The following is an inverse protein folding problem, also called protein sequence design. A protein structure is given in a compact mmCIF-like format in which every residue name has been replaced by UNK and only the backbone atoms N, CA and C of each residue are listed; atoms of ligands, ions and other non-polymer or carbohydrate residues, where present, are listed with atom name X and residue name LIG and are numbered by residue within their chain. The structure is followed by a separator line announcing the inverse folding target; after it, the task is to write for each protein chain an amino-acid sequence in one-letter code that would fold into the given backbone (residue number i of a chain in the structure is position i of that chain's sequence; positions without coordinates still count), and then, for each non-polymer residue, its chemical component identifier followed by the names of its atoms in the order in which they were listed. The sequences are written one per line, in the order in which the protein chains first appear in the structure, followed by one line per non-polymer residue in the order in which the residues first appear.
data_IF_517770742500
#
_entry.id   IF_517770742500
#
_cell.length_a   1.000
_cell.length_b   1.000
_cell.length_c   1.000
_cell.angle_alpha   90.00
_cell.angle_beta   90.00
_cell.angle_gamma   90.00
#
_symmetry.space_group_name_H-M   'P 1'
#
loop_
_entity.id
_entity.type
_entity.pdbx_description
1 polymer ?
#
# COMPACT_ATOMS: atom_id res chain seq x y z
N UNK A 1 -9.96 11.52 18.13
CA UNK A 1 -9.34 10.37 17.65
C UNK A 1 -9.08 8.94 16.85
N UNK A 2 -10.21 8.54 16.75
CA UNK A 2 -10.40 6.67 16.15
C UNK A 2 -10.75 7.29 14.71
N UNK A 3 -12.01 8.34 14.78
CA UNK A 3 -11.99 8.70 13.04
C UNK A 3 -10.71 9.12 12.52
N UNK A 4 -9.94 9.96 13.12
CA UNK A 4 -8.84 10.89 11.97
C UNK A 4 -7.69 9.85 12.26
N UNK A 5 -7.68 8.45 13.19
CA UNK A 5 -7.15 7.51 12.47
C UNK A 5 -7.40 6.34 11.54
N UNK A 6 -8.63 6.67 11.66
CA UNK A 6 -9.15 5.93 10.40
C UNK A 6 -9.50 6.31 9.10
N UNK A 7 -9.05 7.39 8.94
CA UNK A 7 -9.17 8.31 7.96
C UNK A 7 -7.76 8.52 7.18
N UNK A 8 -6.46 8.23 8.19
CA UNK A 8 -5.25 7.98 7.91
C UNK A 8 -5.20 7.01 7.57
N UNK A 9 -5.83 5.70 7.98
CA UNK A 9 -4.99 4.15 7.56
C UNK A 9 -6.44 4.02 6.20
N UNK A 10 -7.29 4.87 5.68
CA UNK A 10 -7.80 4.60 4.34
C UNK A 10 -7.28 5.29 3.10
N UNK A 11 -6.58 6.08 3.86
CA UNK A 11 -5.45 7.32 2.88
C UNK A 11 -4.01 6.51 2.88
N UNK A 12 -3.40 5.96 3.19
CA UNK A 12 -2.36 4.80 3.39
C UNK A 12 -2.59 3.62 3.04
N UNK A 13 -3.61 3.21 2.90
CA UNK A 13 -4.20 1.94 2.31
C UNK A 13 -4.78 1.47 1.54
N UNK A 14 -5.48 2.49 1.12
CA UNK A 14 -6.54 2.46 -0.30
C UNK A 14 -5.81 2.35 -1.70
N UNK A 15 -5.60 1.39 -2.28
CA UNK A 15 -4.84 1.14 -3.31
C UNK A 15 -5.65 2.19 -4.49
N UNK A 16 -4.57 2.93 -5.38
CA UNK A 16 -5.08 4.05 -5.86
C UNK A 16 -4.06 3.95 -7.04
N UNK A 17 -4.98 4.25 -8.64
CA UNK A 17 -5.90 4.71 -8.79
C UNK A 17 -7.03 3.90 -8.32
N UNK A 18 -8.62 4.33 -7.77
CA UNK A 18 -9.48 3.50 -7.68
C UNK A 18 -9.93 3.80 -9.14
N UNK A 19 -9.17 4.52 -9.79
CA UNK A 19 -10.08 4.61 -11.36
C UNK A 19 -9.32 4.21 -12.25
N UNK A 20 -8.13 3.44 -11.42
CA UNK A 20 -7.41 2.14 -12.46
C UNK A 20 -8.72 1.09 -13.24
N UNK A 21 -8.47 1.37 -14.68
CA UNK A 21 -9.58 0.50 -15.22
C UNK A 21 -9.72 -0.91 -15.25
N UNK A 22 -8.71 -1.04 -14.62
CA UNK A 22 -8.40 -2.76 -14.43
C UNK A 22 -9.26 -3.18 -13.14
N UNK A 23 -10.08 -2.54 -12.14
CA UNK A 23 -10.82 -2.46 -11.15
C UNK A 23 -11.87 -1.80 -11.64
N UNK A 24 -12.48 -2.20 -12.96
CA UNK A 24 -13.93 -1.93 -13.53
C UNK A 24 -13.68 -3.85 -14.38
N UNK A 25 -12.59 -4.37 -14.82
CA UNK A 25 -12.74 -5.48 -15.33
C UNK A 25 -12.51 -6.39 -14.38
N UNK A 26 -12.17 -6.20 -12.89
CA UNK A 26 -11.76 -6.38 -11.91
C UNK A 26 -12.82 -7.86 -11.41
N UNK A 27 -12.80 -8.76 -10.60
CA UNK A 27 -13.52 -9.81 -10.08
C UNK A 27 -14.32 -8.78 -8.66
N UNK A 28 -15.85 -9.66 -8.05
CA UNK A 28 -16.68 -8.77 -7.34
C UNK A 28 -15.27 -9.08 -5.65
N UNK A 29 -14.55 -10.33 -5.90
CA UNK A 29 -13.87 -10.35 -4.74
C UNK A 29 -12.51 -9.41 -4.23
N UNK A 30 -11.89 -9.09 -5.99
CA UNK A 30 -10.91 -8.20 -5.98
C UNK A 30 -11.15 -6.95 -5.59
N UNK A 31 -12.48 -6.33 -5.98
CA UNK A 31 -13.27 -5.36 -5.64
C UNK A 31 -13.64 -4.61 -4.26
N UNK A 32 -13.53 -6.09 -3.91
CA UNK A 32 -14.29 -5.81 -2.13
C UNK A 32 -13.11 -5.90 -1.54
N UNK A 33 -11.57 -6.15 -1.40
CA UNK A 33 -10.30 -6.05 -0.39
C UNK A 33 -9.82 -5.13 -1.30
N UNK A 34 -9.72 -3.89 -2.73
CA UNK A 34 -9.69 -2.52 -3.20
C UNK A 34 -10.02 -1.91 -1.74
N UNK A 35 -11.60 -2.21 -1.86
CA UNK A 35 -11.98 -0.60 -0.68
C UNK A 35 -12.29 -1.06 0.73
N UNK A 36 -11.76 -2.54 1.10
CA UNK A 36 -11.46 -2.80 2.38
C UNK A 36 -10.75 -2.03 3.40
N UNK A 37 -9.76 -1.23 3.42
CA UNK A 37 -9.43 -0.39 3.65
C UNK A 37 -10.37 0.94 4.21
N UNK A 38 -11.63 1.36 3.70
CA UNK A 38 -12.29 2.30 3.92
C UNK A 38 -13.05 1.43 5.05
N UNK A 39 -13.54 0.67 5.54
CA UNK A 39 -14.38 -0.49 6.35
C UNK A 39 -14.69 0.71 7.90
N UNK A 40 -13.14 0.52 8.43
CA UNK A 40 -12.67 1.09 9.46
C UNK A 40 -13.68 2.91 9.57
N UNK A 41 -12.95 3.32 8.49
CA UNK A 41 -13.73 4.92 8.55
C UNK A 41 -15.35 5.05 8.26
N UNK A 42 -15.92 4.31 7.59
CA UNK A 42 -17.34 3.93 7.37
C UNK A 42 -17.81 3.23 8.99
N UNK A 43 -16.93 2.75 9.69
CA UNK A 43 -17.95 1.72 10.95
C UNK A 43 -18.08 2.79 11.36
N UNK A 44 -16.76 3.75 11.84
CA UNK A 44 -17.20 4.55 12.69
C UNK A 44 -17.55 6.15 12.42
N UNK A 45 -18.11 6.27 11.12
CA UNK A 45 -18.97 7.49 10.51
C UNK A 45 -20.43 7.26 10.86
N UNK A 46 -20.83 5.80 10.52
CA UNK A 46 -22.03 5.20 10.88
C UNK A 46 -21.84 5.30 12.73
N UNK A 47 -21.15 4.60 13.51
CA UNK A 47 -21.10 5.09 15.35
C UNK A 47 -21.22 6.45 15.72
N UNK A 48 -20.93 7.39 14.73
CA UNK A 48 -21.34 8.81 15.34
C UNK A 48 -22.89 9.16 14.67
N UNK A 49 -22.60 8.79 13.64
CA UNK A 49 -24.20 9.41 13.04
C UNK A 49 -25.18 8.41 13.73
N UNK A 50 -25.12 7.29 14.65
CA UNK A 50 -26.16 6.58 15.66
C UNK A 50 -25.67 6.82 16.53
N UNK A 51 -26.79 6.83 17.38
CA UNK A 51 -26.96 7.02 18.80
C UNK A 51 -26.50 6.05 19.83
N UNK A 52 -26.94 4.89 18.76
CA UNK A 52 -27.01 3.10 19.42
C UNK A 52 -25.58 2.80 19.16
N UNK A 53 -25.19 2.29 20.36
CA UNK A 53 -23.69 1.57 20.87
C UNK A 53 -24.09 0.11 20.41
N UNK A 54 -23.44 -0.80 19.40
CA UNK A 54 -23.13 -2.07 19.76
C UNK A 54 -22.78 -2.95 20.72
N UNK A 55 -24.26 -3.92 20.91
CA UNK A 55 -23.86 -5.11 21.81
C UNK A 55 -22.81 -5.49 22.05
N UNK A 56 -22.14 -5.80 23.08
CA UNK A 56 -20.44 -6.33 22.74
C UNK A 56 -20.66 -7.26 22.98
N UNK A 57 -21.49 -8.44 23.05
CA UNK A 57 -21.69 -10.26 22.03
C UNK A 57 -21.31 -9.83 20.66
N UNK A 58 -22.46 -9.40 20.20
CA UNK A 58 -22.38 -9.01 18.92
C UNK A 58 -21.12 -8.72 18.37
N UNK A 59 -20.88 -7.54 19.08
CA UNK A 59 -19.45 -6.73 18.46
C UNK A 59 -18.18 -7.71 18.35
N UNK A 60 -18.16 -8.51 19.49
CA UNK A 60 -16.99 -9.63 19.54
C UNK A 60 -17.32 -10.78 18.51
N UNK A 61 -18.42 -11.29 18.43
CA UNK A 61 -18.49 -12.34 17.24
C UNK A 61 -18.17 -11.49 16.01
N UNK A 62 -18.50 -10.71 15.65
CA UNK A 62 -18.52 -9.76 14.47
C UNK A 62 -16.86 -9.36 14.36
N UNK A 63 -16.25 -9.15 15.23
CA UNK A 63 -14.71 -9.04 15.49
C UNK A 63 -14.28 -10.55 15.46
N UNK A 64 -14.59 -11.34 15.89
CA UNK A 64 -13.80 -12.25 16.02
C UNK A 64 -13.88 -13.44 14.35
N UNK A 65 -14.82 -13.15 13.61
CA UNK A 65 -15.33 -13.36 11.91
C UNK A 65 -14.24 -12.90 11.09
N UNK A 66 -14.38 -11.23 11.25
CA UNK A 66 -13.18 -10.50 10.93
C UNK A 66 -11.79 -10.69 10.96
N UNK A 67 -11.49 -11.08 12.53
CA UNK A 67 -10.36 -11.76 12.56
C UNK A 67 -10.15 -13.12 11.83
N UNK A 68 -10.88 -13.83 11.98
CA UNK A 68 -10.14 -15.36 11.04
C UNK A 68 -10.23 -15.27 9.67
N UNK A 69 -11.09 -14.25 9.69
CA UNK A 69 -11.67 -14.22 7.89
C UNK A 69 -9.88 -13.34 7.11
N UNK A 70 -9.49 -12.27 8.08
CA UNK A 70 -8.48 -11.49 7.52
C UNK A 70 -7.20 -12.30 7.90
N UNK A 71 -7.18 -13.32 8.81
CA UNK A 71 -5.85 -14.56 8.72
C UNK A 71 -5.92 -15.35 7.97
N UNK A 72 -7.22 -15.77 7.54
CA UNK A 72 -6.87 -16.65 6.28
C UNK A 72 -6.66 -16.22 4.87
N UNK A 73 -7.05 -14.85 4.69
CA UNK A 73 -7.12 -14.53 3.42
C UNK A 73 -5.39 -13.57 3.24
N UNK A 74 -4.59 -13.34 4.47
CA UNK A 74 -3.26 -13.20 4.71
C UNK A 74 -2.71 -14.02 4.43
N UNK A 75 -3.01 -15.50 5.25
CA UNK A 75 -2.62 -16.71 4.75
C UNK A 75 -2.78 -17.13 3.10
N UNK A 76 -3.58 -16.83 2.53
CA UNK A 76 -3.53 -17.35 1.41
C UNK A 76 -2.76 -16.72 0.54
N UNK A 77 -2.72 -15.14 0.69
CA UNK A 77 -2.00 -14.51 0.28
C UNK A 77 -0.49 -14.32 0.31
N UNK A 78 -0.13 -14.84 1.30
CA UNK A 78 1.34 -14.79 1.64
C UNK A 78 1.60 -16.22 0.71
N UNK A 79 1.03 -17.44 0.69
CA UNK A 79 1.05 -18.55 0.41
C UNK A 79 1.27 -18.22 -1.35
N UNK A 80 0.22 -17.36 -1.92
CA UNK A 80 0.41 -17.26 -3.31
C UNK A 80 1.43 -15.99 -3.88
N UNK A 81 1.87 -14.87 -2.79
CA UNK A 81 3.05 -13.76 -2.72
C UNK A 81 3.96 -15.28 -3.27
N UNK A 82 4.50 -15.04 -4.45
CA UNK A 82 5.94 -15.01 -4.90
C UNK A 82 7.12 -15.12 -3.71
N UNK A 83 7.07 -13.63 -3.34
CA UNK A 83 8.19 -13.22 -2.50
C UNK A 83 7.42 -12.00 -2.02
N UNK A 84 8.06 -11.19 -0.85
CA UNK A 84 7.59 -10.20 -0.23
C UNK A 84 6.49 -10.51 0.84
N UNK A 85 6.40 -11.79 1.33
CA UNK A 85 5.90 -12.66 2.31
C UNK A 85 5.75 -11.99 3.64
N UNK A 86 6.28 -11.04 3.86
CA UNK A 86 6.55 -10.43 5.47
C UNK A 86 5.53 -9.22 5.12
N UNK A 87 5.47 -8.61 3.97
CA UNK A 87 5.40 -7.54 3.50
C UNK A 87 3.43 -7.84 3.60
N UNK A 88 3.16 -8.92 3.26
CA UNK A 88 1.92 -9.45 2.91
C UNK A 88 1.13 -9.47 4.37
N UNK A 89 2.37 -10.18 5.08
CA UNK A 89 1.79 -10.43 6.39
C UNK A 89 1.80 -8.79 7.48
N UNK A 90 2.47 -8.14 7.51
CA UNK A 90 2.27 -6.72 7.71
C UNK A 90 1.46 -6.15 7.26
N UNK A 91 0.94 -5.84 5.94
CA UNK A 91 -0.27 -5.14 5.70
C UNK A 91 -1.44 -6.24 5.43
N UNK A 92 -1.86 -7.10 5.70
CA UNK A 92 -2.84 -7.91 5.75
C UNK A 92 -3.28 -8.07 7.69
N UNK A 93 -1.91 -7.99 8.60
CA UNK A 93 -2.63 -8.21 10.01
C UNK A 93 -2.48 -6.62 10.15
N UNK A 94 -2.33 -5.46 9.82
CA UNK A 94 -2.61 -4.54 10.00
C UNK A 94 -3.89 -3.85 9.56
N UNK A 95 -4.43 -4.26 8.76
CA UNK A 95 -5.64 -4.19 7.94
C UNK A 95 -6.62 -5.24 8.95
N UNK A 96 -6.22 -6.36 9.35
CA UNK A 96 -7.50 -6.92 10.19
C UNK A 96 -7.59 -6.11 11.42
N UNK A 97 -6.46 -5.94 12.09
CA UNK A 97 -6.49 -5.11 13.33
C UNK A 97 -7.59 -3.81 13.43
N UNK A 98 -7.10 -3.23 12.00
CA UNK A 98 -8.08 -1.79 11.97
C UNK A 98 -9.63 -2.65 11.67
N UNK A 99 -9.58 -2.85 10.81
CA UNK A 99 -11.30 -3.43 10.88
C UNK A 99 -11.83 -4.03 12.09
N UNK A 100 -11.31 -4.74 13.24
CA UNK A 100 -11.82 -5.95 14.69
C UNK A 100 -11.70 -4.42 15.58
N UNK A 101 -10.71 -3.44 15.51
CA UNK A 101 -10.84 -2.69 16.46
C UNK A 101 -11.52 -1.49 16.12
N UNK A 102 -12.21 -1.13 15.08
CA UNK A 102 -13.12 -0.06 14.50
C UNK A 102 -14.35 -1.12 15.32
N UNK A 103 -14.70 -2.40 15.14
CA UNK A 103 -16.14 -3.10 15.28
C UNK A 103 -16.04 -2.63 16.82
N UNK A 104 -15.09 -3.11 17.76
CA UNK A 104 -15.16 -3.26 19.04
C UNK A 104 -15.02 -1.79 19.36
N UNK A 105 -14.50 -1.00 19.36
CA UNK A 105 -14.79 1.03 19.59
C UNK A 105 -16.32 1.08 19.74
N UNK A 106 -16.96 1.06 18.85
CA UNK A 106 -18.37 1.18 18.51
C UNK A 106 -19.16 0.28 19.63
N UNK A 107 -18.84 -0.52 20.26
CA UNK A 107 -19.73 -1.32 21.08
C UNK A 107 -19.48 -0.70 22.49
N UNK A 108 -20.28 -1.71 23.24
CA UNK A 108 -20.38 -1.37 24.86
C UNK A 108 -19.16 -1.55 25.79
N UNK A 109 -18.38 -1.29 25.25
CA UNK A 109 -16.92 -1.47 25.95
C UNK A 109 -16.89 -0.89 27.36
N UNK A 110 -16.20 -1.70 28.34
CA UNK A 110 -15.93 -0.63 29.46
C UNK A 110 -14.75 -0.03 29.41
N UNK A 111 -14.70 1.15 30.37
CA UNK A 111 -13.14 1.98 29.97
C UNK A 111 -11.96 1.69 29.61
N UNK A 112 -11.79 0.56 30.70
CA UNK A 112 -10.21 0.08 30.58
C UNK A 112 -10.23 -0.62 29.05
N UNK A 113 -11.41 -1.98 28.69
CA UNK A 113 -11.36 -2.71 27.70
C UNK A 113 -11.17 -1.91 26.45
N UNK A 114 -11.87 -0.52 26.22
CA UNK A 114 -11.94 0.53 25.42
C UNK A 114 -10.30 1.15 25.12
N UNK A 115 -9.50 1.56 25.98
CA UNK A 115 -8.10 1.88 26.14
C UNK A 115 -7.67 0.71 25.49
N UNK A 116 -7.60 -0.24 25.98
CA UNK A 116 -6.74 -1.67 25.52
C UNK A 116 -7.12 -1.59 23.43
N UNK A 117 -8.62 -1.47 23.54
CA UNK A 117 -8.52 -1.77 21.66
C UNK A 117 -8.12 -0.33 21.10
N UNK A 118 -8.38 0.83 21.81
CA UNK A 118 -7.24 2.28 20.95
C UNK A 118 -5.97 1.92 21.00
N UNK A 119 -5.96 1.04 21.92
CA UNK A 119 -4.10 0.50 21.70
C UNK A 119 -3.43 -0.27 21.13
N UNK A 120 -4.17 -1.18 20.28
CA UNK A 120 -3.95 -1.73 19.45
C UNK A 120 -4.56 -1.15 18.06
N UNK A 121 -5.18 -0.19 17.95
CA UNK A 121 -5.93 0.57 16.94
C UNK A 121 -4.66 1.73 16.39
N UNK A 122 -3.69 1.62 17.46
CA UNK A 122 -2.76 2.46 17.25
C UNK A 122 -1.82 2.20 16.22
N UNK A 123 -1.38 0.80 15.95
CA UNK A 123 -0.41 0.00 15.02
C UNK A 123 -1.06 0.29 13.39
N UNK A 124 -2.40 -0.06 13.58
CA UNK A 124 -2.57 -0.11 11.85
C UNK A 124 -2.20 1.55 11.69
N UNK A 125 -2.86 2.97 12.51
CA UNK A 125 -2.76 3.88 12.08
C UNK A 125 -1.39 4.07 12.00
N UNK A 126 -0.46 4.25 12.84
CA UNK A 126 0.79 3.75 12.65
C UNK A 126 1.45 3.45 11.00
N UNK A 127 1.16 2.30 11.04
CA UNK A 127 1.23 1.82 9.19
C UNK A 127 0.70 2.73 8.22
N UNK A 128 -0.10 3.14 8.34
CA UNK A 128 -1.05 4.17 7.26
C UNK A 128 -0.32 5.59 7.81
N UNK A 129 0.44 6.36 8.45
CA UNK A 129 1.04 7.10 8.58
C UNK A 129 2.53 7.28 8.31
N UNK A 130 3.30 5.54 8.00
CA UNK A 130 4.82 5.27 8.09
C UNK A 130 4.30 5.13 6.10
N UNK A 131 3.20 4.52 5.76
CA UNK A 131 2.95 4.54 4.05
C UNK A 131 2.74 6.06 3.83
N UNK A 132 2.26 7.08 3.89
CA UNK A 132 2.00 8.45 3.73
C UNK A 132 2.94 8.92 3.89
N UNK A 133 4.11 8.96 4.93
CA UNK A 133 5.46 9.80 5.20
C UNK A 133 6.58 9.50 4.13
N UNK A 134 5.99 7.90 3.12
CA UNK A 134 6.77 7.73 1.97
C UNK A 134 6.58 8.50 0.54
N UNK A 135 5.82 9.19 0.73
CA UNK A 135 5.09 9.91 -0.48
C UNK A 135 6.43 11.61 -0.86
N UNK A 136 6.43 12.07 0.57
CA UNK A 136 7.66 13.01 0.54
C UNK A 136 9.12 12.61 0.19
N UNK A 137 9.26 12.07 0.94
CA UNK A 137 10.73 10.78 0.68
C UNK A 137 11.07 10.40 -0.47
N UNK A 138 10.54 9.16 -1.04
CA UNK A 138 10.39 9.18 -2.20
C UNK A 138 10.31 10.12 -3.42
N UNK A 139 9.36 11.31 -3.20
CA UNK A 139 9.65 12.10 -4.36
C UNK A 139 10.93 12.94 -4.20
N UNK A 140 11.21 13.20 -2.86
CA UNK A 140 12.22 14.47 -2.64
C UNK A 140 13.65 13.32 -3.10
N UNK A 141 13.60 12.48 -2.85
CA UNK A 141 14.92 10.86 -3.42
C UNK A 141 15.10 11.43 -4.80
N UNK A 142 13.35 11.05 -5.57
CA UNK A 142 13.90 11.08 -6.79
C UNK A 142 14.26 12.10 -7.41
N UNK A 143 14.02 13.46 -6.78
CA UNK A 143 14.24 14.77 -7.52
C UNK A 143 16.03 14.80 -7.21
N UNK A 144 16.73 14.41 -6.08
CA UNK A 144 17.85 14.26 -5.80
C UNK A 144 18.53 13.43 -6.85
N UNK A 145 17.98 12.23 -6.86
CA UNK A 145 18.63 10.82 -7.98
C UNK A 145 18.90 11.57 -9.15
N UNK A 146 17.42 12.17 -10.03
CA UNK A 146 17.75 12.81 -11.26
C UNK A 146 18.13 14.07 -10.97
N UNK A 147 18.53 14.67 -10.57
CA UNK A 147 19.51 15.89 -10.31
C UNK A 147 18.74 16.77 -11.61
N UNK A 148 17.93 16.84 -12.03
CA UNK A 148 17.56 17.68 -12.75
C UNK A 148 16.72 17.06 -14.18
N UNK A 149 17.49 16.01 -14.34
CA UNK A 149 17.76 15.23 -16.16
C UNK A 149 16.53 15.00 -15.66
N UNK A 150 15.51 14.58 -17.31
CA UNK A 150 14.36 13.84 -17.38
C UNK A 150 14.94 12.35 -16.59
N UNK A 151 13.05 12.00 -16.01
CA UNK A 151 13.05 10.97 -14.81
C UNK A 151 11.53 10.45 -15.42
N UNK A 152 11.67 9.26 -14.80
CA UNK A 152 10.02 8.66 -14.78
C UNK A 152 9.90 7.58 -13.58
N UNK A 153 9.27 7.65 -12.98
CA UNK A 153 8.70 6.36 -12.11
C UNK A 153 7.83 5.33 -12.16
N UNK A 154 7.94 3.94 -11.94
CA UNK A 154 6.74 3.18 -13.11
C UNK A 154 7.28 1.76 -12.28
N UNK A 155 6.25 0.74 -12.15
CA UNK A 155 6.56 -0.55 -11.71
C UNK A 155 7.11 -1.12 -12.80
N UNK A 156 7.62 -2.71 -11.98
CA UNK A 156 8.12 -3.52 -12.53
C UNK A 156 7.04 -4.47 -13.05
N UNK A 157 6.59 -4.28 -14.12
CA UNK A 157 5.76 -5.33 -14.25
C UNK A 157 5.82 -5.87 -15.75
N UNK A 158 5.37 -6.99 -16.72
CA UNK A 158 5.17 -7.31 -17.91
C UNK A 158 4.61 -6.06 -18.67
N UNK A 159 3.19 -6.15 -17.87
CA UNK A 159 2.95 -4.42 -18.46
C UNK A 159 2.90 -3.08 -17.96
N UNK A 160 3.68 -2.64 -18.80
CA UNK A 160 4.31 -0.97 -18.74
C UNK A 160 3.10 -0.37 -17.55
N UNK A 161 3.79 -0.33 -16.57
CA UNK A 161 2.92 1.00 -15.34
C UNK A 161 3.67 2.16 -15.13
N UNK A 162 3.36 2.90 -15.46
CA UNK A 162 3.80 4.37 -14.94
C UNK A 162 3.20 4.73 -13.91
N UNK A 163 3.99 5.33 -13.16
CA UNK A 163 2.89 6.12 -11.73
C UNK A 163 1.88 6.58 -12.23
N UNK A 164 0.92 6.91 -12.00
CA UNK A 164 -0.46 7.79 -12.30
C UNK A 164 -0.87 8.98 -11.38
N UNK A 165 -0.28 8.75 -10.50
CA UNK A 165 -0.71 9.98 -9.32
C UNK A 165 0.86 9.81 -8.31
N UNK A 166 0.73 10.93 -7.47
CA UNK A 166 1.32 11.63 -6.30
C UNK A 166 1.63 10.74 -4.96
N UNK A 167 0.09 10.05 -4.79
CA UNK A 167 -0.07 9.09 -3.88
C UNK A 167 0.47 8.06 -3.79
N UNK A 168 0.48 7.36 -5.38
CA UNK A 168 1.04 6.31 -5.38
C UNK A 168 2.31 5.80 -4.87
N UNK A 169 3.56 7.13 -4.81
CA UNK A 169 4.41 7.20 -3.64
C UNK A 169 4.57 6.69 -2.47
N UNK A 170 3.50 6.17 -1.68
CA UNK A 170 3.31 5.98 -0.35
C UNK A 170 3.83 4.27 -0.09
N UNK A 171 4.03 3.75 0.82
CA UNK A 171 4.96 2.97 1.15
C UNK A 171 3.83 1.35 1.34
N UNK A 172 3.16 1.44 1.16
CA UNK A 172 1.82 0.23 0.47
C UNK A 172 1.42 0.37 -0.80
N UNK A 173 1.88 1.30 -1.82
CA UNK A 173 2.07 1.02 -3.00
C UNK A 173 2.82 0.87 -3.67
N UNK A 174 4.51 1.54 -3.37
CA UNK A 174 5.41 1.77 -3.74
C UNK A 174 6.30 -0.07 -3.72
N UNK A 175 5.74 -0.88 -3.36
CA UNK A 175 6.36 -1.98 -2.75
C UNK A 175 5.77 -3.46 -3.98
N UNK A 176 6.95 -4.29 -4.59
CA UNK A 176 6.37 -5.40 -5.58
C UNK A 176 6.13 -6.60 -4.51
N UNK A 177 4.92 -6.99 -4.62
CA UNK A 177 4.30 -8.52 -4.12
C UNK A 177 4.75 -9.85 -4.82
N UNK A 178 5.18 -9.51 -6.18
CA UNK A 178 5.78 -10.78 -7.04
C UNK A 178 6.81 -10.89 -6.72
N UNK A 179 7.40 -12.13 -6.91
CA UNK A 179 9.02 -12.68 -7.52
C UNK A 179 9.08 -13.11 -8.10
N UNK A 180 10.37 -12.77 -9.06
CA UNK A 180 11.03 -13.94 -9.21
C UNK A 180 12.06 -14.72 -7.87
N UNK A 181 11.42 -15.77 -7.94
CA UNK A 181 12.16 -16.68 -7.21
C UNK A 181 11.43 -18.42 -7.22
N UNK A 182 11.40 -19.26 -8.44
CA UNK A 182 11.89 -20.40 -8.59
C UNK A 182 13.02 -20.27 -9.78
N UNK A 183 13.75 -21.43 -9.97
CA UNK A 183 14.91 -21.91 -10.34
C UNK A 183 14.40 -21.19 -11.80
N UNK A 184 15.27 -20.13 -12.41
CA UNK A 184 15.13 -19.65 -13.90
C UNK A 184 14.43 -18.30 -13.88
N UNK A 185 13.67 -17.72 -12.93
CA UNK A 185 12.71 -16.64 -13.05
C UNK A 185 12.85 -15.50 -12.62
N UNK A 186 12.56 -14.47 -13.52
CA UNK A 186 12.66 -12.95 -13.33
C UNK A 186 12.54 -11.92 -12.27
N UNK A 187 13.52 -11.18 -11.92
CA UNK A 187 13.81 -10.65 -10.83
C UNK A 187 12.71 -9.15 -10.58
N UNK A 188 11.99 -9.01 -9.56
CA UNK A 188 10.59 -7.56 -10.00
C UNK A 188 11.42 -6.99 -8.86
N UNK A 189 11.57 -5.48 -9.11
CA UNK A 189 11.39 -4.29 -8.48
C UNK A 189 10.26 -3.81 -7.57
N UNK A 190 10.29 -3.54 -6.47
CA UNK A 190 9.59 -2.43 -5.42
C UNK A 190 8.71 -1.18 -6.83
N UNK A 191 9.71 -0.23 -6.64
CA UNK A 191 9.60 0.79 -8.25
C UNK A 191 10.45 1.16 -8.16
N UNK A 192 10.54 1.43 -9.76
CA UNK A 192 11.77 1.74 -10.84
C UNK A 192 11.50 3.41 -10.98
N UNK A 193 12.80 3.75 -10.75
CA UNK A 193 13.05 5.29 -11.51
C UNK A 193 14.05 5.15 -12.66
N UNK A 194 13.67 5.79 -13.68
CA UNK A 194 14.90 5.59 -14.43
C UNK A 194 14.96 7.12 -15.12
N UNK A 195 15.81 7.11 -15.13
CA UNK A 195 16.73 8.35 -15.47
C UNK A 195 17.39 8.54 -16.62
N UNK A 196 17.03 9.74 -17.60
CA UNK A 196 18.00 9.78 -18.86
C UNK A 196 18.91 10.73 -18.42
N UNK A 197 20.44 10.20 -19.02
CA UNK A 197 21.58 10.73 -18.99
C UNK A 197 22.39 10.80 -20.37
N UNK A 198 22.21 11.99 -21.18
CA UNK A 198 22.64 12.09 -22.10
C UNK A 198 22.70 10.95 -23.39
N UNK A 199 21.38 10.34 -23.55
CA UNK A 199 21.06 9.74 -24.38
C UNK A 199 21.01 7.69 -23.57
N UNK A 200 21.70 7.77 -22.73
CA UNK A 200 21.50 6.61 -21.81
C UNK A 200 20.25 6.58 -20.80
N UNK A 201 19.94 5.36 -19.93
CA UNK A 201 19.00 5.51 -19.47
C UNK A 201 19.74 4.89 -17.81
N UNK A 202 19.55 5.41 -16.67
CA UNK A 202 20.07 4.64 -15.25
C UNK A 202 18.98 4.29 -14.90
N UNK A 203 19.05 3.32 -13.97
CA UNK A 203 18.10 2.51 -13.53
C UNK A 203 17.95 2.57 -12.06
N UNK A 204 17.39 2.94 -11.14
CA UNK A 204 17.25 2.54 -9.60
C UNK A 204 16.54 1.53 -9.45
N UNK A 205 15.90 1.04 -8.24
CA UNK A 205 15.24 0.53 -7.38
C UNK A 205 14.89 1.48 -5.77
N UNK A 206 13.56 1.29 -5.87
CA UNK A 206 13.54 1.80 -4.46
C UNK A 206 13.59 0.47 -3.52
N UNK A 207 14.35 1.31 -2.13
CA UNK A 207 14.53 0.35 -1.23
C UNK A 207 14.11 0.67 -0.06
N UNK A 208 13.00 0.11 0.41
CA UNK A 208 11.94 0.16 1.38
C UNK A 208 13.02 0.44 3.32
N UNK A 209 14.20 -0.47 3.25
CA UNK A 209 14.98 -0.41 3.98
C UNK A 209 15.74 0.74 3.76
N UNK A 210 16.03 1.31 2.97
CA UNK A 210 16.85 3.04 2.88
C UNK A 210 16.34 3.90 3.00
N UNK A 211 14.97 3.63 2.55
CA UNK A 211 14.00 4.92 1.92
C UNK A 211 14.97 5.86 1.05
N UNK A 212 15.33 5.01 0.15
CA UNK A 212 16.18 5.67 -0.95
C UNK A 212 16.22 4.87 -2.60
N UNK A 213 16.25 5.26 -3.44
CA UNK A 213 16.65 4.86 -4.76
C UNK A 213 18.07 4.60 -5.12
N UNK A 214 17.88 3.20 -4.94
CA UNK A 214 19.62 2.14 -5.32
C UNK A 214 19.52 1.97 -6.72
N UNK A 215 20.57 2.09 -6.77
CA UNK A 215 21.38 2.35 -8.70
C UNK A 215 21.19 0.34 -8.93
N UNK A 216 20.34 0.04 -9.32
CA UNK A 216 20.63 -1.37 -10.34
C UNK A 216 21.81 -1.67 -10.70
N UNK A 217 22.44 -2.63 -10.55
CA UNK A 217 23.82 -2.55 -11.19
C UNK A 217 23.63 -3.53 -12.27
N UNK A 218 24.45 -3.89 -13.55
CA UNK A 218 23.84 -3.79 -14.92
C UNK A 218 22.86 -4.53 -15.05
N UNK A 219 21.61 -3.36 -15.35
CA UNK A 219 20.20 -3.53 -15.71
C UNK A 219 19.82 -4.41 -17.05
N UNK A 220 20.76 -4.26 -18.30
CA UNK A 220 20.73 -4.85 -19.19
C UNK A 220 21.40 -6.48 -19.33
N UNK A 221 21.76 -6.90 -18.06
CA UNK A 221 21.47 -8.32 -17.96
C UNK A 221 20.57 -8.51 -17.40
N UNK A 222 19.70 -8.65 -17.15
CA UNK A 222 18.36 -9.01 -16.40
C UNK A 222 17.74 -9.80 -17.25
N UNK A 223 16.91 -10.38 -16.90
CA UNK A 223 15.34 -11.05 -18.02
C UNK A 223 15.04 -10.98 -18.21
N UNK A 224 14.19 -10.05 -17.01
CA UNK A 224 13.06 -8.86 -17.32
C UNK A 224 13.53 -7.67 -17.31
N UNK A 225 13.48 -6.92 -18.72
CA UNK A 225 14.01 -5.56 -19.02
C UNK A 225 13.19 -4.26 -18.03
N UNK A 226 14.39 -3.73 -16.99
CA UNK A 226 13.34 -2.57 -16.29
C UNK A 226 13.30 -1.64 -16.87
N UNK A 227 13.52 -1.63 -18.44
CA UNK A 227 13.73 -0.36 -19.20
C UNK A 227 12.26 -0.24 -19.61
N UNK A 228 11.23 -1.02 -20.17
CA UNK A 228 10.28 -0.76 -20.28
C UNK A 228 9.31 -0.54 -19.10
N UNK A 229 9.43 -0.05 -17.68
CA UNK A 229 8.65 0.36 -16.78
C UNK A 229 7.96 1.78 -17.35
N UNK A 230 8.25 2.81 -17.94
CA UNK A 230 8.18 4.16 -18.19
C UNK A 230 8.92 4.43 -18.70
N UNK A 231 8.79 6.09 -19.58
CA UNK A 231 9.45 6.67 -20.34
C UNK A 231 9.85 7.29 -19.49
N UNK A 232 11.03 8.18 -18.98
CA UNK A 232 11.41 9.29 -18.45
C UNK A 232 11.27 10.93 -19.56
N UNK A 233 10.63 12.04 -18.45
CA UNK A 233 10.29 13.08 -19.04
C UNK A 233 10.90 14.02 -18.24
N UNK A 234 11.24 15.17 -18.89
CA UNK A 234 11.71 16.47 -17.88
C UNK A 234 11.03 17.23 -16.79
N UNK A 235 8.97 16.99 -16.84
CA UNK A 235 8.40 17.36 -15.20
C UNK A 235 7.55 16.55 -15.19
N UNK A 236 7.95 15.20 -15.11
CA UNK A 236 7.42 14.07 -14.78
C UNK A 236 6.25 14.15 -13.44
N UNK A 237 7.04 14.12 -11.75
CA UNK A 237 6.03 14.60 -10.92
C UNK A 237 5.37 16.25 -11.13
N UNK A 238 5.48 16.80 -11.75
CA UNK A 238 4.62 18.07 -11.67
C UNK A 238 3.91 17.79 -12.40
N UNK A 239 3.62 16.88 -13.58
CA UNK A 239 2.48 16.69 -14.32
C UNK A 239 1.82 15.98 -13.67
N UNK A 240 1.65 15.03 -12.43
CA UNK A 240 1.12 13.95 -11.58
C UNK A 240 -0.01 14.64 -11.00
N UNK A 241 -1.44 14.17 -10.68
CA UNK A 241 -2.82 14.84 -9.90
C UNK A 241 -1.89 13.90 -8.50
N UNK A 242 -2.48 14.49 -7.34
CA UNK A 242 -2.46 14.27 -6.02
C UNK A 242 -2.87 12.91 -6.02
N UNK A 243 -4.23 12.44 -6.43
CA UNK A 243 -5.11 11.18 -6.28
C UNK A 243 -5.26 10.42 -8.18
#
# INVERSE_FOLDING_TARGET
MALIGAVIIALGFVPVPLSDPSLLTATWFERSIAVLPLMPLAVLIVSVASSRRMPIVFAAVLALLFLSAGAVVTIAMMALSGGGTKMVAFHGTALTLACVASILLISTLGQKARAFVLAVYTFPVLVGVWSLAMVPLSYSNAIEVSSGRAFCIGEHSPIARELGSLIGLRGLSFYTTRSGYKIGDSWYFHGLLLVEDDGDTSVYNWSPRHMEFQAVERPQLLIASPFKACAPRGKFLQELDVF
#
